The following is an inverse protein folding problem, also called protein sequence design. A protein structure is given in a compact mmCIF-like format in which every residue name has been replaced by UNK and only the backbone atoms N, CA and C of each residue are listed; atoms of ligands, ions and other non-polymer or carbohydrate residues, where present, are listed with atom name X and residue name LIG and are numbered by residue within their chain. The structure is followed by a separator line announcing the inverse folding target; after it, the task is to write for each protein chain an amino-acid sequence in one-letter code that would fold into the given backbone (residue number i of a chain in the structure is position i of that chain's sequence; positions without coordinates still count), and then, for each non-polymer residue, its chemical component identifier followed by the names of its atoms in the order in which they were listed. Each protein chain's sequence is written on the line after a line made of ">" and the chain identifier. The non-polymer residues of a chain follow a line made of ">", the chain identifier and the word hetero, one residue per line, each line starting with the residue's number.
data_IF_858020505183
#
_entry.id   IF_858020505183
#
_cell.length_a   1.000
_cell.length_b   1.000
_cell.length_c   1.000
_cell.angle_alpha   90.00
_cell.angle_beta   90.00
_cell.angle_gamma   90.00
#
_symmetry.space_group_name_H-M   'P 1'
#
loop_
_entity.id
_entity.type
_entity.pdbx_description
1 polymer ?
#
# COMPACT_ATOMS: atom_id res chain seq x y z
N UNK A 1 -64.59 40.08 22.96
CA UNK A 1 -64.67 39.79 21.69
C UNK A 1 -62.91 39.84 20.42
N UNK A 2 -62.91 38.82 20.76
CA UNK A 2 -62.67 37.57 19.99
C UNK A 2 -61.73 37.55 18.52
N UNK A 3 -60.96 37.25 17.70
CA UNK A 3 -60.11 35.91 18.49
C UNK A 3 -58.72 35.97 17.72
N UNK A 4 -57.96 34.75 18.91
CA UNK A 4 -56.66 33.74 18.30
C UNK A 4 -55.86 34.27 16.84
N UNK A 5 -55.14 34.53 16.94
CA UNK A 5 -53.91 33.08 17.28
C UNK A 5 -53.36 31.84 15.80
N UNK A 6 -52.69 31.87 14.96
CA UNK A 6 -51.92 30.75 14.50
C UNK A 6 -50.58 30.69 13.39
N UNK A 7 -49.39 31.09 14.13
CA UNK A 7 -48.07 30.48 12.63
C UNK A 7 -48.63 29.43 12.24
N UNK A 8 -48.66 29.08 10.95
CA UNK A 8 -48.36 28.00 10.50
C UNK A 8 -46.98 28.37 9.85
N UNK A 9 -46.14 27.29 10.66
CA UNK A 9 -44.91 27.10 10.42
C UNK A 9 -44.25 26.26 9.25
N UNK A 10 -43.74 26.69 8.03
CA UNK A 10 -43.61 25.46 6.96
C UNK A 10 -42.49 24.67 7.52
N UNK A 11 -42.63 23.56 7.92
CA UNK A 11 -41.77 22.24 8.18
C UNK A 11 -41.20 21.42 7.11
N UNK A 12 -40.32 21.96 6.46
CA UNK A 12 -39.53 21.79 5.87
C UNK A 12 -39.30 20.36 5.67
N UNK A 13 -39.45 19.12 4.72
CA UNK A 13 -39.65 17.76 5.00
C UNK A 13 -37.73 17.39 5.32
N UNK A 14 -37.67 16.51 5.78
CA UNK A 14 -36.98 16.14 6.82
C UNK A 14 -35.80 15.29 5.54
N UNK A 15 -34.64 15.15 5.47
CA UNK A 15 -33.48 14.55 4.28
C UNK A 15 -33.85 13.05 4.40
N UNK A 16 -35.05 12.45 3.37
CA UNK A 16 -35.39 11.09 3.46
C UNK A 16 -33.67 10.44 2.10
N UNK A 17 -33.02 11.53 2.20
CA UNK A 17 -31.44 10.66 1.33
C UNK A 17 -30.69 10.41 2.65
N UNK A 18 -30.72 10.59 3.65
CA UNK A 18 -29.68 9.78 4.70
C UNK A 18 -29.51 8.51 4.91
N UNK A 19 -30.58 8.47 4.76
CA UNK A 19 -30.96 6.73 5.59
C UNK A 19 -31.00 5.72 4.58
N UNK A 20 -30.82 5.74 3.63
CA UNK A 20 -30.44 4.27 2.47
C UNK A 20 -29.35 4.80 2.56
N UNK A 21 -28.10 5.78 2.36
CA UNK A 21 -27.07 6.03 2.07
C UNK A 21 -26.22 5.34 3.18
N UNK A 22 -26.94 5.96 4.71
CA UNK A 22 -26.04 5.57 6.04
C UNK A 22 -26.62 4.13 6.49
N UNK A 23 -27.51 3.26 5.76
CA UNK A 23 -27.65 1.62 5.76
C UNK A 23 -27.12 0.84 5.08
N UNK A 24 -26.48 1.25 3.82
CA UNK A 24 -25.12 0.83 2.92
C UNK A 24 -24.09 1.09 3.27
N UNK A 25 -23.75 2.11 3.95
CA UNK A 25 -22.18 2.23 4.23
C UNK A 25 -22.26 1.52 5.87
N UNK A 26 -23.24 1.72 6.38
CA UNK A 26 -23.44 0.40 8.00
C UNK A 26 -23.13 -1.11 6.96
N UNK A 27 -24.67 -1.55 5.99
CA UNK A 27 -24.17 -3.15 5.76
C UNK A 27 -22.06 -3.18 4.54
N UNK A 28 -21.98 -2.02 4.23
CA UNK A 28 -20.06 -2.28 3.79
C UNK A 28 -19.15 -2.19 4.83
N UNK A 29 -19.72 -1.86 6.32
CA UNK A 29 -18.78 -1.67 7.25
C UNK A 29 -19.07 -3.49 8.18
N UNK A 30 -20.00 -3.82 8.13
CA UNK A 30 -20.27 -4.95 8.81
C UNK A 30 -19.80 -6.14 7.70
N UNK A 31 -19.82 -6.23 6.71
CA UNK A 31 -19.22 -7.16 6.18
C UNK A 31 -17.51 -7.14 5.87
N UNK A 32 -16.91 -5.71 5.96
CA UNK A 32 -15.55 -5.34 5.83
C UNK A 32 -14.94 -6.29 7.74
N UNK A 33 -16.01 -6.27 8.07
CA UNK A 33 -15.55 -6.76 9.76
C UNK A 33 -15.66 -8.04 9.67
N UNK A 34 -16.41 -8.75 9.25
CA UNK A 34 -16.81 -10.57 8.85
C UNK A 34 -15.76 -10.95 7.99
N UNK A 35 -15.67 -10.04 6.83
CA UNK A 35 -14.33 -10.56 5.79
C UNK A 35 -13.19 -10.32 6.43
N UNK A 36 -12.49 -9.21 7.63
CA UNK A 36 -11.54 -9.31 8.17
C UNK A 36 -11.63 -10.57 8.99
N UNK A 37 -12.55 -10.87 10.31
CA UNK A 37 -12.55 -12.14 11.43
C UNK A 37 -12.28 -12.85 10.46
N UNK A 38 -12.55 -13.49 9.36
CA UNK A 38 -12.48 -14.48 8.55
C UNK A 38 -11.12 -14.65 7.93
N UNK A 39 -10.62 -14.05 7.94
CA UNK A 39 -9.66 -14.20 7.47
C UNK A 39 -8.12 -15.25 8.12
N UNK A 40 -7.42 -16.07 7.31
CA UNK A 40 -6.20 -16.18 7.66
C UNK A 40 -5.49 -15.58 9.10
N UNK A 41 -5.03 -16.56 10.37
CA UNK A 41 -5.11 -15.57 11.61
C UNK A 41 -3.62 -15.26 10.85
N UNK A 42 -2.63 -15.48 9.88
CA UNK A 42 -1.11 -14.86 9.78
C UNK A 42 -1.57 -13.70 8.68
N UNK A 43 -2.04 -14.00 7.75
CA UNK A 43 -2.78 -13.19 7.01
C UNK A 43 -3.03 -11.81 7.37
N UNK A 44 -3.95 -11.57 9.05
CA UNK A 44 -4.02 -11.17 9.90
C UNK A 44 -3.25 -10.42 10.78
N UNK A 45 -2.43 -10.88 11.12
CA UNK A 45 -1.13 -10.71 11.43
C UNK A 45 -0.42 -9.89 10.63
N UNK A 46 -0.34 -9.93 9.35
CA UNK A 46 0.42 -9.36 8.29
C UNK A 46 -0.19 -8.12 8.37
N UNK A 47 -1.54 -7.49 8.08
CA UNK A 47 -2.32 -6.40 7.87
C UNK A 47 -2.35 -5.96 9.12
N UNK A 48 -2.17 -6.34 10.89
CA UNK A 48 -2.44 -5.60 11.73
C UNK A 48 -0.86 -5.66 12.01
N UNK A 49 0.37 -5.76 11.64
CA UNK A 49 1.55 -5.36 12.00
C UNK A 49 1.65 -4.11 11.22
N UNK A 50 0.77 -4.12 10.10
CA UNK A 50 1.32 -3.20 8.56
C UNK A 50 0.62 -1.49 8.89
N UNK A 51 -1.02 -2.27 9.16
CA UNK A 51 -1.82 -1.19 9.07
C UNK A 51 -2.35 -0.99 10.38
N UNK A 52 -1.92 -1.55 11.15
CA UNK A 52 -3.03 -1.75 12.67
C UNK A 52 -4.52 -2.44 12.65
N UNK A 53 -4.86 -2.88 13.53
CA UNK A 53 -6.16 -3.91 13.91
C UNK A 53 -7.65 -2.52 13.52
N UNK A 54 -8.28 -2.99 12.61
CA UNK A 54 -9.56 -2.60 12.35
C UNK A 54 -10.37 -1.21 13.82
N UNK A 55 -10.49 -1.73 15.18
CA UNK A 55 -10.35 -1.22 16.18
C UNK A 55 -9.26 -0.49 16.77
N UNK A 56 -7.66 -0.44 16.67
CA UNK A 56 -6.97 0.67 17.18
C UNK A 56 -6.44 1.59 16.71
N UNK A 57 -6.14 2.56 16.93
CA UNK A 57 -6.35 4.44 16.35
C UNK A 57 -5.40 4.43 15.60
N UNK A 58 -4.61 3.20 15.61
CA UNK A 58 -3.49 3.61 13.87
C UNK A 58 -3.82 2.86 13.01
N UNK A 59 -5.58 2.39 12.84
CA UNK A 59 -6.08 1.58 11.89
C UNK A 59 -5.83 2.69 10.48
N UNK A 60 -5.27 2.20 9.52
CA UNK A 60 -5.03 2.50 8.04
C UNK A 60 -4.48 4.88 8.05
N UNK A 61 -3.79 4.49 9.35
CA UNK A 61 -3.10 6.36 9.50
C UNK A 61 -1.83 5.91 8.78
N UNK A 62 -1.46 6.67 8.37
CA UNK A 62 0.71 6.84 7.44
C UNK A 62 1.24 7.04 8.65
N UNK A 63 2.24 5.48 8.32
CA UNK A 63 2.94 5.70 9.26
C UNK A 63 4.52 5.79 8.42
N UNK A 64 5.14 6.51 9.12
CA UNK A 64 6.94 6.97 9.07
C UNK A 64 7.65 5.18 8.61
N UNK A 65 7.49 4.27 9.39
CA UNK A 65 7.99 2.96 9.56
C UNK A 65 8.03 2.20 7.96
N UNK A 66 6.93 2.78 7.25
CA UNK A 66 6.68 2.26 5.61
C UNK A 66 7.80 2.48 4.92
N UNK A 67 8.57 3.80 4.77
CA UNK A 67 9.24 4.30 3.70
C UNK A 67 10.79 4.81 4.50
N UNK A 68 10.97 4.06 5.85
CA UNK A 68 11.95 4.31 6.50
C UNK A 68 12.81 3.26 6.61
N UNK A 69 14.21 3.43 6.33
CA UNK A 69 14.79 2.14 6.74
C UNK A 69 15.14 2.16 8.02
N UNK A 70 14.90 0.99 9.20
CA UNK A 70 14.79 1.09 10.47
C UNK A 70 14.96 -0.14 10.87
N UNK A 71 16.69 -0.53 11.79
CA UNK A 71 17.03 -1.60 11.81
C UNK A 71 16.19 -2.95 12.74
N UNK A 72 15.75 -2.23 14.04
CA UNK A 72 14.99 -2.98 14.95
C UNK A 72 13.29 -2.94 14.36
N UNK A 73 12.70 -2.41 13.73
CA UNK A 73 11.66 -2.73 12.98
C UNK A 73 12.27 -4.06 11.73
N UNK A 74 12.91 -3.47 10.99
CA UNK A 74 13.18 -4.98 10.31
C UNK A 74 13.89 -6.34 10.67
N UNK A 75 14.15 -6.12 12.11
CA UNK A 75 14.65 -7.37 13.25
C UNK A 75 13.52 -7.60 13.65
N UNK A 76 12.37 -7.02 13.70
CA UNK A 76 11.05 -7.34 14.37
C UNK A 76 10.09 -8.17 13.04
N UNK A 77 10.27 -7.74 12.07
CA UNK A 77 9.55 -8.53 10.89
C UNK A 77 10.33 -9.73 10.08
N UNK A 78 11.54 -9.92 10.10
CA UNK A 78 12.23 -10.89 9.84
C UNK A 78 11.50 -12.24 11.10
N UNK A 79 11.78 -11.78 12.07
CA UNK A 79 11.66 -12.76 13.59
C UNK A 79 10.32 -13.22 13.40
N UNK A 80 9.41 -12.31 12.67
CA UNK A 80 8.04 -12.91 13.24
C UNK A 80 7.21 -13.37 11.93
N UNK A 81 7.97 -13.09 10.63
CA UNK A 81 7.25 -13.22 9.46
C UNK A 81 8.08 -13.52 8.31
N UNK A 82 9.18 -14.14 8.52
CA UNK A 82 10.91 -14.10 7.78
C UNK A 82 10.10 -15.64 6.85
N UNK A 83 9.35 -16.34 7.56
CA UNK A 83 8.94 -17.75 7.17
C UNK A 83 7.88 -17.76 6.40
N UNK A 84 7.07 -17.01 6.60
CA UNK A 84 5.90 -16.64 5.89
C UNK A 84 6.64 -15.76 4.07
N UNK A 85 7.62 -15.23 4.49
CA UNK A 85 8.42 -14.26 3.30
C UNK A 85 8.38 -15.53 1.95
N UNK A 86 8.95 -16.86 2.62
CA UNK A 86 9.60 -17.76 2.02
C UNK A 86 8.20 -18.72 1.55
N UNK A 87 7.11 -18.97 2.42
CA UNK A 87 5.99 -19.38 2.04
C UNK A 87 5.24 -19.20 0.96
N UNK A 88 4.83 -17.54 1.15
CA UNK A 88 4.54 -16.82 0.15
C UNK A 88 4.96 -16.42 -1.42
N UNK A 89 6.63 -17.23 -1.57
CA UNK A 89 7.43 -17.04 -2.91
C UNK A 89 7.00 -18.83 -3.35
N UNK A 90 6.87 -19.46 -2.66
CA UNK A 90 6.93 -20.68 -2.88
C UNK A 90 5.05 -21.40 -3.24
N UNK A 91 4.04 -20.31 -3.27
CA UNK A 91 2.95 -20.24 -3.59
C UNK A 91 2.39 -21.32 -2.43
N UNK A 92 2.94 -20.98 -1.45
CA UNK A 92 1.76 -22.10 -0.28
C UNK A 92 0.84 -21.35 0.69
N UNK A 93 1.04 -20.16 0.04
CA UNK A 93 0.02 -18.94 0.95
C UNK A 93 -0.95 -18.57 -0.19
N UNK A 94 -1.13 -19.21 -1.53
CA UNK A 94 -1.78 -18.49 -2.54
C UNK A 94 -3.27 -18.58 -2.49
N UNK A 95 -3.83 -19.30 -1.64
CA UNK A 95 -5.40 -19.52 -0.89
C UNK A 95 -6.22 -17.81 -0.50
N UNK A 96 -4.79 -17.27 0.01
CA UNK A 96 -5.05 -16.12 0.55
C UNK A 96 -5.63 -14.76 -0.52
N UNK A 97 -5.43 -15.19 -1.96
CA UNK A 97 -5.19 -14.39 -2.60
C UNK A 97 -7.00 -14.48 -2.94
N UNK A 98 -7.97 -15.30 -2.62
CA UNK A 98 -9.78 -15.73 -2.71
C UNK A 98 -10.02 -14.52 -1.97
N UNK A 99 -9.26 -13.39 -1.21
CA UNK A 99 -10.36 -12.17 -0.95
C UNK A 99 -9.65 -10.83 -1.06
N UNK A 100 -9.75 -9.63 -1.49
CA UNK A 100 -9.36 -8.84 -1.12
C UNK A 100 -8.31 -8.43 -0.16
N UNK A 101 -8.76 -8.63 1.22
CA UNK A 101 -7.72 -8.11 1.83
C UNK A 101 -6.47 -9.39 2.17
N UNK A 102 -6.54 -10.62 1.88
CA UNK A 102 -6.10 -11.65 2.52
C UNK A 102 -4.86 -11.53 0.85
N UNK A 103 -5.07 -11.08 -0.45
CA UNK A 103 -4.81 -10.87 -1.56
C UNK A 103 -3.59 -9.44 -1.22
N UNK A 104 -4.35 -8.75 -0.35
CA UNK A 104 -3.33 -7.52 0.21
C UNK A 104 -2.05 -8.28 0.78
N UNK A 105 -2.28 -9.11 1.38
CA UNK A 105 -1.64 -9.86 3.02
C UNK A 105 -0.63 -10.05 2.03
N UNK A 106 -0.70 -10.86 1.04
CA UNK A 106 0.56 -11.64 0.16
C UNK A 106 0.83 -10.09 -0.28
N UNK A 107 0.49 -9.29 -0.89
CA UNK A 107 1.29 -7.99 -1.69
C UNK A 107 2.63 -7.76 -0.82
N UNK A 108 1.81 -7.22 0.46
CA UNK A 108 2.75 -6.79 1.86
C UNK A 108 3.68 -7.65 1.88
N UNK A 109 3.59 -8.85 2.12
CA UNK A 109 4.45 -10.04 2.23
C UNK A 109 5.56 -9.65 1.33
N UNK A 110 5.31 -10.12 -0.02
CA UNK A 110 5.88 -10.31 -1.34
C UNK A 110 6.79 -9.09 -1.44
N UNK A 111 6.01 -7.86 -1.50
CA UNK A 111 7.07 -6.38 -2.18
C UNK A 111 7.36 -5.42 -0.89
N UNK A 112 6.84 -5.43 0.34
CA UNK A 112 6.87 -4.69 1.98
C UNK A 112 8.31 -5.32 2.32
N UNK A 113 7.68 -6.51 2.81
CA UNK A 113 8.34 -7.52 4.04
C UNK A 113 9.27 -8.00 3.53
N UNK A 114 9.58 -8.07 2.63
CA UNK A 114 10.84 -9.03 1.83
C UNK A 114 12.17 -7.69 1.43
N UNK A 115 11.43 -6.26 1.03
CA UNK A 115 12.49 -5.61 1.11
C UNK A 115 12.93 -4.95 2.69
N UNK A 116 12.29 -4.94 3.53
CA UNK A 116 12.75 -4.88 4.96
C UNK A 116 13.69 -5.70 5.20
N UNK A 117 13.44 -7.20 5.16
CA UNK A 117 13.77 -8.29 5.90
C UNK A 117 15.09 -8.48 5.03
N UNK A 118 15.41 -8.00 3.33
CA UNK A 118 16.48 -8.40 2.49
C UNK A 118 17.03 -6.83 2.36
N UNK A 119 17.69 -6.25 3.14
CA UNK A 119 17.85 -4.60 2.07
C UNK A 119 19.40 -5.54 1.85
N UNK A 120 19.22 -4.49 0.90
CA UNK A 120 20.77 -4.30 -0.05
C UNK A 120 21.00 -6.08 -0.13
N UNK A 121 20.17 -6.69 -0.80
CA UNK A 121 20.50 -8.25 -1.37
C UNK A 121 19.37 -8.05 -2.36
N UNK A 122 19.40 -9.03 -3.39
CA UNK A 122 19.02 -9.91 -4.50
C UNK A 122 17.72 -10.00 -4.32
N UNK A 123 17.54 -10.66 -2.73
CA UNK A 123 16.41 -11.50 -2.13
C UNK A 123 15.22 -10.38 -1.83
N UNK A 124 15.51 -9.17 -1.83
CA UNK A 124 14.46 -8.35 -1.67
C UNK A 124 13.36 -7.86 -3.19
N UNK A 125 14.13 -8.11 -3.99
CA UNK A 125 13.52 -8.35 -5.50
C UNK A 125 12.97 -9.32 -5.90
N UNK A 126 13.01 -10.31 -5.40
CA UNK A 126 13.13 -11.71 -5.87
C UNK A 126 11.55 -12.22 -5.70
N UNK A 127 10.52 -11.44 -5.40
CA UNK A 127 8.83 -11.52 -5.02
C UNK A 127 8.44 -11.02 -6.14
N UNK A 128 9.19 -9.78 -6.75
CA UNK A 128 8.51 -9.14 -7.32
C UNK A 128 7.45 -9.08 -8.24
N UNK A 129 7.28 -9.99 -9.59
CA UNK A 129 6.86 -10.36 -10.06
C UNK A 129 5.70 -11.50 -9.55
N UNK A 130 5.91 -12.12 -8.53
CA UNK A 130 4.66 -12.57 -8.00
C UNK A 130 3.63 -11.15 -7.69
N UNK A 131 4.14 -10.10 -6.20
CA UNK A 131 3.43 -9.14 -5.88
C UNK A 131 3.00 -8.34 -7.50
N UNK A 132 3.05 -8.66 -8.26
CA UNK A 132 2.73 -7.43 -9.22
C UNK A 132 1.57 -8.43 -10.07
N UNK A 133 1.92 -10.02 -10.02
CA UNK A 133 0.56 -10.66 -10.25
C UNK A 133 -0.22 -10.25 -9.88
N UNK A 134 -0.43 -10.33 -8.15
CA UNK A 134 -1.56 -10.43 -7.48
C UNK A 134 -2.20 -9.14 -7.44
N UNK A 135 -1.40 -7.82 -7.37
CA UNK A 135 -1.67 -6.64 -7.49
C UNK A 135 -2.89 -5.93 -9.42
N UNK A 136 -2.01 -7.00 -10.29
CA UNK A 136 -2.80 -6.79 -11.66
C UNK A 136 -4.44 -7.63 -11.41
N UNK A 137 -4.17 -8.93 -10.78
CA UNK A 137 -6.00 -9.66 -10.26
C UNK A 137 -6.50 -8.61 -9.98
N UNK A 138 -6.01 -8.07 -8.60
CA UNK A 138 -6.65 -7.12 -7.43
C UNK A 138 -7.35 -6.16 -8.91
N UNK A 139 -6.73 -5.35 -9.10
CA UNK A 139 -6.84 -3.94 -10.18
C UNK A 139 -8.01 -4.81 -11.14
N UNK A 140 -7.64 -5.74 -12.17
CA UNK A 140 -8.81 -5.76 -13.16
C UNK A 140 -9.97 -6.34 -12.82
N UNK A 141 -9.90 -7.42 -11.53
CA UNK A 141 -11.18 -7.54 -10.59
C UNK A 141 -12.00 -6.88 -9.99
N UNK A 142 -11.15 -5.43 -9.93
CA UNK A 142 -12.15 -4.26 -8.66
C UNK A 142 -11.87 -4.52 -7.61
N UNK A 143 -10.96 -5.72 -6.91
CA UNK A 143 -11.07 -6.28 -5.42
C UNK A 143 -10.18 -4.74 -4.91
N UNK A 144 -8.98 -4.20 -5.54
CA UNK A 144 -8.61 -3.36 -4.71
C UNK A 144 -9.70 -2.04 -4.56
N UNK A 145 -10.61 -1.75 -4.69
CA UNK A 145 -11.78 -0.71 -4.23
C UNK A 145 -12.63 -0.85 -2.99
N UNK A 146 -12.45 -2.58 -2.82
CA UNK A 146 -13.28 -3.24 -1.54
C UNK A 146 -12.14 -2.91 -0.45
N UNK A 147 -11.00 -2.52 -0.51
CA UNK A 147 -9.85 -2.12 0.50
C UNK A 147 -10.55 -0.99 1.39
N UNK A 148 -9.66 -1.17 3.10
CA UNK A 148 -10.76 -0.64 3.81
C UNK A 148 -10.60 1.44 3.47
N UNK A 149 -9.72 1.54 3.00
CA UNK A 149 -8.97 3.05 3.07
C UNK A 149 -7.67 3.12 2.37
N UNK A 150 -7.42 4.51 2.08
CA UNK A 150 -6.48 5.11 0.63
C UNK A 150 -5.54 4.06 1.06
N UNK A 151 -4.35 3.99 2.28
CA UNK A 151 -3.41 4.02 2.47
C UNK A 151 -3.42 2.15 2.05
N UNK A 152 -4.62 1.42 2.25
CA UNK A 152 -4.20 -0.15 1.88
C UNK A 152 -4.30 -0.08 0.61
N UNK A 153 -4.96 0.64 -0.13
CA UNK A 153 -5.32 0.40 -1.77
C UNK A 153 -3.48 1.53 -2.36
N UNK A 154 -3.13 2.06 -2.16
CA UNK A 154 -1.73 2.44 -2.32
C UNK A 154 -0.95 1.37 -2.18
N UNK A 155 -0.59 0.87 -1.05
CA UNK A 155 -0.18 -0.54 -0.73
C UNK A 155 -0.04 -1.91 -2.19
N UNK A 156 -1.34 -1.96 -2.46
CA UNK A 156 -1.79 -2.79 -3.82
C UNK A 156 -1.34 -2.46 -5.16
N UNK A 157 -0.84 -0.99 -5.10
CA UNK A 157 -0.80 -0.53 -5.79
C UNK A 157 0.75 -0.44 -6.50
N UNK A 158 1.47 -0.35 -5.44
CA UNK A 158 3.20 -0.18 -5.28
C UNK A 158 3.97 -1.29 -6.18
N UNK A 159 3.31 -2.56 -6.11
CA UNK A 159 4.09 -3.72 -6.70
C UNK A 159 4.55 -3.22 -8.78
N UNK A 160 3.19 -2.01 -8.99
CA UNK A 160 3.35 -1.62 -10.39
C UNK A 160 4.23 -0.63 -10.30
N UNK A 161 4.38 0.54 -9.30
CA UNK A 161 5.75 1.29 -9.06
C UNK A 161 6.83 0.56 -9.17
N UNK A 162 6.94 -0.25 -8.93
CA UNK A 162 8.16 -1.20 -7.98
C UNK A 162 8.62 -1.72 -9.67
N UNK A 163 8.15 -2.39 -10.68
CA UNK A 163 8.04 -3.19 -12.04
C UNK A 163 8.95 -2.08 -13.09
N UNK A 164 10.14 -2.71 -13.42
CA UNK A 164 11.16 -2.26 -14.77
C UNK A 164 10.56 -2.00 -16.07
N UNK A 165 9.31 -2.22 -16.18
CA UNK A 165 8.34 -1.97 -17.15
C UNK A 165 7.27 -0.68 -17.35
N UNK A 166 7.52 -0.49 -18.94
CA UNK A 166 6.27 0.90 -19.00
C UNK A 166 5.37 0.87 -18.81
N UNK A 167 4.65 -0.37 -19.15
CA UNK A 167 3.39 -0.54 -19.27
C UNK A 167 3.03 -0.97 -17.53
N UNK A 168 3.70 -1.07 -16.32
CA UNK A 168 3.40 -1.16 -15.00
C UNK A 168 3.43 0.30 -14.62
N UNK A 169 4.69 1.22 -15.52
CA UNK A 169 4.64 2.52 -14.87
C UNK A 169 3.36 3.31 -15.15
N UNK A 170 3.50 2.94 -16.13
CA UNK A 170 2.07 3.56 -17.00
C UNK A 170 0.37 3.44 -16.33
N UNK A 171 0.50 2.63 -15.90
CA UNK A 171 -0.70 1.57 -14.96
C UNK A 171 -0.43 2.15 -13.08
N UNK A 172 0.84 2.15 -12.94
CA UNK A 172 1.26 3.12 -11.37
C UNK A 172 0.24 4.47 -11.31
N UNK A 173 1.27 5.40 -12.45
CA UNK A 173 0.68 6.62 -12.87
C UNK A 173 -0.90 6.60 -12.70
N UNK A 174 -1.95 5.87 -13.57
CA UNK A 174 -2.99 6.15 -13.43
C UNK A 174 -3.53 5.69 -12.13
N UNK A 175 -3.07 4.26 -11.57
CA UNK A 175 -4.10 4.27 -10.38
C UNK A 175 -4.02 5.25 -9.11
N UNK A 176 -2.16 5.72 -8.92
CA UNK A 176 -2.47 6.87 -7.87
C UNK A 176 -2.56 8.37 -7.94
N UNK A 177 -2.97 8.53 -9.57
CA UNK A 177 -3.58 9.51 -9.63
C UNK A 177 -4.96 9.76 -9.72
N UNK A 178 -5.30 8.87 -9.66
CA UNK A 178 -7.04 8.60 -9.29
C UNK A 178 -7.09 8.54 -7.70
N UNK A 179 -6.28 7.45 -6.98
CA UNK A 179 -6.19 7.46 -5.32
C UNK A 179 -5.50 9.19 -4.94
N UNK A 180 -4.87 9.86 -5.79
CA UNK A 180 -4.52 11.69 -5.17
C UNK A 180 -5.54 12.01 -5.18
N UNK A 181 -6.79 11.89 -5.70
CA UNK A 181 -7.59 13.08 -5.62
C UNK A 181 -9.22 12.49 -4.07
N UNK A 182 -8.38 11.18 -3.52
CA UNK A 182 -8.79 10.67 -2.25
C UNK A 182 -8.65 11.48 -1.17
N UNK A 183 -9.32 12.04 0.10
CA UNK A 183 -8.73 12.57 1.54
C UNK A 183 -7.23 11.38 1.52
N UNK A 184 -6.32 11.64 1.99
CA UNK A 184 -5.01 11.15 2.46
C UNK A 184 -4.25 10.69 1.53
N UNK A 185 -4.61 10.54 0.28
CA UNK A 185 -4.02 10.16 -0.99
C UNK A 185 -3.17 10.67 -1.73
N UNK A 186 -2.79 11.76 -1.53
CA UNK A 186 -2.22 13.01 -2.45
C UNK A 186 -0.80 12.49 -2.12
N UNK A 187 -0.11 12.36 -1.60
CA UNK A 187 1.12 12.47 -1.26
C UNK A 187 1.63 10.89 -2.36
N UNK A 188 0.81 10.33 -2.53
CA UNK A 188 1.42 8.62 -3.04
C UNK A 188 2.01 9.51 -4.27
N UNK A 189 1.11 10.03 -5.54
CA UNK A 189 1.27 10.59 -6.86
C UNK A 189 2.98 10.79 -7.39
N UNK A 190 3.32 11.95 -6.82
CA UNK A 190 4.66 12.48 -6.83
C UNK A 190 6.04 11.49 -6.67
N UNK A 191 5.48 10.21 -6.24
CA UNK A 191 6.40 9.41 -5.95
C UNK A 191 6.57 8.12 -7.24
N UNK A 192 4.89 7.66 -7.63
CA UNK A 192 4.62 7.17 -8.85
C UNK A 192 5.11 8.00 -10.27
N UNK A 193 5.47 8.86 -10.20
CA UNK A 193 5.65 10.41 -11.58
C UNK A 193 7.34 10.04 -11.56
N UNK A 194 7.68 10.17 -9.94
CA UNK A 194 9.68 9.96 -9.72
C UNK A 194 9.94 8.37 -10.64
N UNK A 195 8.96 7.30 -10.16
CA UNK A 195 9.56 6.08 -10.46
C UNK A 195 9.51 5.71 -11.90
N UNK A 196 8.33 6.50 -12.65
CA UNK A 196 8.34 6.31 -14.14
C UNK A 196 9.15 7.11 -14.59
N UNK A 197 9.49 8.60 -14.47
CA UNK A 197 10.56 9.14 -15.04
C UNK A 197 11.83 8.33 -14.99
N UNK A 198 11.90 7.42 -13.76
CA UNK A 198 13.50 6.87 -13.83
C UNK A 198 13.52 5.35 -15.00
N UNK A 199 11.98 5.02 -15.09
CA UNK A 199 11.96 4.27 -16.14
C UNK A 199 12.07 4.62 -17.09
N UNK A 200 11.31 5.75 -17.16
CA UNK A 200 11.21 6.18 -18.84
C UNK A 200 12.67 6.51 -19.57
N UNK A 201 13.24 7.21 -18.52
CA UNK A 201 14.61 7.52 -18.75
C UNK A 201 15.64 6.46 -19.16
N UNK A 202 15.59 5.10 -18.43
CA UNK A 202 17.20 3.83 -18.42
C UNK A 202 16.27 2.66 -18.41
N UNK A 203 14.59 2.57 -18.59
CA UNK A 203 14.16 1.12 -19.17
C UNK A 203 14.27 0.48 -17.58
N UNK A 204 15.13 1.07 -16.71
CA UNK A 204 15.14 0.90 -15.16
C UNK A 204 15.49 1.15 -14.04
N UNK A 205 15.87 0.37 -12.91
CA UNK A 205 16.44 1.37 -11.45
C UNK A 205 17.29 1.45 -11.34
N UNK A 206 18.33 2.21 -11.78
CA UNK A 206 20.15 2.41 -11.69
C UNK A 206 20.65 2.01 -10.44
N UNK A 207 19.85 2.68 -9.25
CA UNK A 207 20.31 1.80 -8.05
C UNK A 207 19.84 0.89 -7.39
N UNK A 208 19.14 -0.39 -8.27
CA UNK A 208 19.28 -1.62 -8.47
C UNK A 208 20.67 -2.60 -8.90
N UNK A 209 21.10 -1.70 -9.51
CA UNK A 209 22.38 -2.03 -10.36
C UNK A 209 23.06 -2.90 -9.93
N UNK A 210 23.88 -1.84 -8.73
CA UNK A 210 25.20 -2.99 -7.92
C UNK A 210 24.35 -4.45 -7.39
N UNK A 211 23.36 -4.32 -6.51
CA UNK A 211 22.56 -5.72 -5.41
C UNK A 211 22.50 -6.44 -6.87
N UNK A 212 21.41 -6.13 -7.72
CA UNK A 212 21.65 -7.27 -9.09
C UNK A 212 22.63 -7.50 -10.11
N UNK A 213 23.82 -7.17 -9.48
CA UNK A 213 24.93 -7.63 -10.22
C UNK A 213 24.81 -6.86 -11.73
N UNK A 214 24.08 -6.11 -12.17
CA UNK A 214 24.41 -5.18 -13.64
C UNK A 214 25.38 -4.52 -13.69
N UNK A 215 25.63 -4.22 -14.82
CA UNK A 215 26.69 -2.82 -15.03
C UNK A 215 25.94 -1.56 -15.66
N UNK A 216 26.67 -0.87 -14.53
CA UNK A 216 25.95 0.46 -15.02
C UNK A 216 26.69 1.31 -16.34
N UNK A 217 25.56 2.21 -16.80
CA UNK A 217 26.27 2.90 -17.97
C UNK A 217 26.61 4.08 -17.32
N UNK A 218 27.56 4.94 -18.36
CA UNK A 218 27.76 6.15 -17.55
C UNK A 218 27.06 7.19 -17.46
N UNK A 219 25.56 6.85 -17.78
CA UNK A 219 24.69 8.05 -17.84
C UNK A 219 24.15 7.93 -16.58
N UNK A 220 23.83 6.33 -15.74
CA UNK A 220 23.45 5.50 -14.73
C UNK A 220 24.10 6.29 -13.82
N UNK A 221 25.71 5.96 -13.86
CA UNK A 221 26.62 6.17 -12.63
C UNK A 221 26.33 7.70 -12.40
N UNK A 222 26.58 8.28 -13.63
CA UNK A 222 26.03 9.94 -13.11
C UNK A 222 24.39 10.48 -12.46
N UNK A 223 23.91 9.69 -12.99
CA UNK A 223 22.19 9.76 -11.88
C UNK A 223 22.56 9.57 -10.59
N UNK A 224 23.29 8.49 -10.05
CA UNK A 224 23.28 7.84 -8.77
C UNK A 224 23.64 9.03 -8.00
N UNK A 225 24.73 10.17 -8.37
CA UNK A 225 25.20 11.33 -7.74
C UNK A 225 24.03 12.21 -7.41
N UNK A 226 22.92 11.99 -8.03
CA UNK A 226 22.05 13.40 -8.11
C UNK A 226 21.14 12.82 -6.70
N UNK A 227 20.61 14.08 -5.86
CA UNK A 227 19.59 13.41 -4.81
C UNK A 227 17.95 12.92 -5.63
N UNK A 228 17.62 11.93 -5.06
CA UNK A 228 16.20 11.58 -5.44
C UNK A 228 17.01 10.25 -6.26
N UNK A 229 18.08 9.68 -6.71
CA UNK A 229 18.37 8.54 -7.43
C UNK A 229 17.88 7.18 -6.61
N UNK A 230 17.58 7.32 -5.34
CA UNK A 230 16.72 6.30 -4.77
C UNK A 230 15.51 6.69 -3.85
N UNK A 231 14.77 5.67 -3.56
CA UNK A 231 13.65 6.05 -2.81
C UNK A 231 13.28 5.87 -0.86
N UNK A 232 14.30 5.07 -0.61
CA UNK A 232 14.18 4.84 0.63
C UNK A 232 15.13 6.03 1.34
N UNK A 233 15.13 6.20 2.25
CA UNK A 233 15.35 7.02 3.51
C UNK A 233 15.97 6.37 4.91
N UNK A 234 17.08 6.17 5.07
CA UNK A 234 17.76 5.89 6.41
C UNK A 234 17.46 7.03 7.41
N UNK A 235 17.11 5.82 8.29
CA UNK A 235 16.70 6.36 9.63
C UNK A 235 18.19 7.50 10.43
N UNK A 236 18.42 8.68 10.97
CA UNK A 236 19.49 8.98 10.89
C UNK A 236 20.22 7.77 12.59
N UNK A 237 20.99 7.24 12.57
CA UNK A 237 21.72 6.97 14.08
C UNK A 237 21.60 8.47 14.83
N UNK A 238 20.60 8.13 16.08
CA UNK A 238 21.42 9.25 17.31
C UNK A 238 22.73 9.56 17.26
N UNK A 239 22.86 10.72 17.32
CA UNK A 239 24.67 10.93 17.17
C UNK A 239 24.81 10.72 18.83
N UNK A 240 26.48 9.78 18.71
CA UNK A 240 26.83 9.07 20.27
C UNK A 240 27.21 10.68 20.71
N UNK A 241 26.32 10.63 22.22
CA UNK A 241 26.74 12.05 22.33
C UNK A 241 28.13 11.78 23.01
N UNK A 242 28.60 13.24 22.77
CA UNK A 242 30.45 13.18 23.37
C UNK A 242 30.04 13.90 24.90
#
# INVERSE_FOLDING_TARGET
>A
MADLDTDTDGAAPAPVANALTDALAGEVADRRSADYAALDPQARAVLDCWFGAPDSPDFGEPRKLWFTADDSFDASLRERFGTLIDAARESQLDSWAATPLGALSLVIVLDQFSRNCHRDTVTAFAADRKALAIAQQMVASGADRLLPGVHHRAFAYLPFEHDESLASQHESLRLFKALAAEPGGASYYPFAVRHAEIIERFGRFPHRNAVLGRESTADEIAFLREPGSSFQSRAKKPAAGS
#
